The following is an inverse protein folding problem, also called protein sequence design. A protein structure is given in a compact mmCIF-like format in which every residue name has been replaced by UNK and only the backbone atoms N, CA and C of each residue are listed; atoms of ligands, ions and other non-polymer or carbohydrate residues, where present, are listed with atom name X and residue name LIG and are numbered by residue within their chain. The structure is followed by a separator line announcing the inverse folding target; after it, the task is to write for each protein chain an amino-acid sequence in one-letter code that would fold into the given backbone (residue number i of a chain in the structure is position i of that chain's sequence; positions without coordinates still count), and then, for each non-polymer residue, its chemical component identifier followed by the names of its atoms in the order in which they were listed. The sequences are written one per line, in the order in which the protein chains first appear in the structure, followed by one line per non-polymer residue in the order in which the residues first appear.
data_IF_786472427635
#
_entry.id   IF_786472427635
#
_cell.length_a   1.000
_cell.length_b   1.000
_cell.length_c   1.000
_cell.angle_alpha   90.00
_cell.angle_beta   90.00
_cell.angle_gamma   90.00
#
_symmetry.space_group_name_H-M   'P 1'
#
loop_
_entity.id
_entity.type
_entity.pdbx_description
1 polymer ?
#
# COMPACT_ATOMS: atom_id res chain seq x y z
N UNK A 1 -9.83 10.28 -14.67
CA UNK A 1 -8.61 10.17 -14.78
C UNK A 1 -7.85 10.77 -14.07
N UNK A 2 -7.53 10.22 -12.72
CA UNK A 2 -6.76 11.29 -11.60
C UNK A 2 -5.38 10.93 -11.76
N UNK A 3 -4.43 11.02 -12.55
CA UNK A 3 -2.86 11.44 -12.25
C UNK A 3 -2.46 12.65 -12.09
N UNK A 4 -1.78 12.24 -10.70
CA UNK A 4 -1.62 13.42 -10.07
C UNK A 4 -0.47 14.28 -10.39
N UNK A 5 -0.62 15.55 -10.43
CA UNK A 5 0.98 16.73 -10.67
C UNK A 5 1.57 17.00 -9.77
N UNK A 6 1.47 16.63 -8.60
CA UNK A 6 2.52 17.49 -7.77
C UNK A 6 1.87 16.29 -5.89
N UNK A 7 3.50 16.32 -5.48
CA UNK A 7 3.98 15.67 -3.91
C UNK A 7 2.71 15.94 -3.13
N UNK A 8 1.94 17.14 -2.89
CA UNK A 8 1.18 17.50 -1.95
C UNK A 8 -0.45 16.98 -2.86
N UNK A 9 -0.73 16.28 -3.94
CA UNK A 9 -1.95 15.77 -4.55
C UNK A 9 -1.72 13.91 -4.23
N UNK A 10 -0.29 13.51 -4.09
CA UNK A 10 -0.33 11.95 -3.77
C UNK A 10 -0.83 11.95 -2.53
N UNK A 11 -0.40 12.99 -1.24
CA UNK A 11 -0.59 12.33 -0.13
C UNK A 11 -2.61 12.53 -0.32
N UNK A 12 -2.99 13.47 -0.73
CA UNK A 12 -4.66 13.56 -0.88
C UNK A 12 -4.87 12.27 -1.55
N UNK A 13 -4.25 11.50 -2.65
CA UNK A 13 -5.19 10.64 -3.17
C UNK A 13 -5.16 9.37 -2.27
N UNK A 14 -3.68 8.93 -1.43
CA UNK A 14 -3.52 8.18 -0.77
C UNK A 14 -4.54 8.00 0.27
N UNK A 15 -4.48 9.57 0.88
CA UNK A 15 -5.74 9.69 2.16
C UNK A 15 -6.96 9.11 1.82
N UNK A 16 -7.64 9.78 0.88
CA UNK A 16 -8.70 9.39 -0.24
C UNK A 16 -8.82 7.71 -0.36
N UNK A 17 -8.10 6.83 -0.15
CA UNK A 17 -7.63 5.58 -0.88
C UNK A 17 -8.66 5.14 0.34
N UNK A 18 -7.85 5.30 1.90
CA UNK A 18 -7.83 4.56 3.39
C UNK A 18 -9.29 4.84 3.81
N UNK A 19 -9.60 6.36 3.07
CA UNK A 19 -11.02 6.44 3.84
C UNK A 19 -12.28 5.97 2.78
N UNK A 20 -12.07 5.94 1.56
CA UNK A 20 -12.86 4.58 0.40
C UNK A 20 -12.39 3.22 1.15
N UNK A 21 -11.84 2.41 1.57
CA UNK A 21 -11.41 1.34 1.80
C UNK A 21 -12.11 1.21 3.46
N UNK A 22 -12.19 2.03 4.10
CA UNK A 22 -12.03 2.25 5.37
C UNK A 22 -14.12 2.46 5.85
N UNK A 23 -14.62 2.45 4.70
CA UNK A 23 -16.19 2.67 5.16
C UNK A 23 -17.04 2.21 5.93
N UNK A 24 -17.08 0.61 6.20
CA UNK A 24 -17.09 0.01 7.17
C UNK A 24 -16.34 -1.01 8.01
N UNK A 25 -14.92 -0.17 7.82
CA UNK A 25 -14.25 -0.74 9.06
C UNK A 25 -12.96 0.19 9.51
N UNK A 26 -12.18 -0.14 10.78
CA UNK A 26 -11.06 0.46 11.27
C UNK A 26 -10.52 1.33 10.23
N UNK A 27 -10.55 2.70 10.28
CA UNK A 27 -9.93 3.61 9.60
C UNK A 27 -8.20 3.63 9.90
N UNK A 28 -8.25 3.74 11.06
CA UNK A 28 -6.35 3.57 11.68
C UNK A 28 -5.93 2.20 11.49
N UNK A 29 -6.47 0.92 11.74
CA UNK A 29 -6.21 -0.41 11.11
C UNK A 29 -5.38 -0.15 9.83
N UNK A 30 -6.20 0.36 8.78
CA UNK A 30 -6.19 0.35 7.36
C UNK A 30 -4.76 1.08 7.22
N UNK A 31 -4.55 2.60 7.86
CA UNK A 31 -4.00 3.24 7.39
C UNK A 31 -2.29 2.96 8.01
N UNK A 32 -2.24 2.55 9.13
CA UNK A 32 -1.39 1.61 9.53
C UNK A 32 -0.72 0.64 9.38
N UNK A 33 -1.47 -0.38 8.70
CA UNK A 33 -1.34 -1.11 7.66
C UNK A 33 -0.41 -0.70 6.22
N UNK A 34 -0.86 0.42 5.53
CA UNK A 34 -0.19 1.28 4.42
C UNK A 34 0.94 1.36 4.79
N UNK A 35 1.05 2.39 5.90
CA UNK A 35 2.31 3.15 7.11
C UNK A 35 3.47 1.74 6.88
N UNK A 36 2.66 0.53 7.47
CA UNK A 36 3.47 -0.80 8.01
C UNK A 36 4.07 -1.18 6.24
N UNK A 37 3.31 -1.45 5.76
CA UNK A 37 3.98 -1.46 4.15
C UNK A 37 4.97 -1.03 3.77
N UNK A 38 4.38 0.57 3.59
CA UNK A 38 5.54 1.52 3.09
C UNK A 38 6.75 1.39 3.87
N UNK A 39 7.32 1.14 5.15
CA UNK A 39 8.32 0.62 6.25
C UNK A 39 9.08 -0.29 5.91
N UNK A 40 8.35 -1.96 5.25
CA UNK A 40 8.86 -2.86 5.31
C UNK A 40 9.67 -2.54 3.73
N UNK A 41 8.71 -1.63 2.78
CA UNK A 41 9.48 -1.76 1.50
C UNK A 41 10.28 -0.52 1.74
N UNK A 42 11.17 0.19 2.06
CA UNK A 42 12.18 0.53 2.40
C UNK A 42 13.04 -0.15 3.42
N UNK A 43 12.78 -0.56 4.37
CA UNK A 43 13.50 -1.40 5.11
C UNK A 43 14.38 -2.41 4.78
N UNK A 44 13.58 -3.26 3.78
CA UNK A 44 14.49 -4.39 2.70
C UNK A 44 14.91 -4.28 1.82
N UNK A 45 15.56 -4.93 1.11
CA UNK A 45 16.24 -5.12 -0.19
C UNK A 45 15.65 -6.00 -0.55
N UNK A 46 14.69 -5.16 -1.31
CA UNK A 46 14.06 -5.44 -2.20
C UNK A 46 14.61 -5.43 -3.71
N UNK A 47 15.31 -5.00 -3.76
CA UNK A 47 15.72 -4.26 -5.14
C UNK A 47 17.91 -4.90 -4.95
N UNK A 48 18.46 -5.77 -5.81
CA UNK A 48 19.71 -6.62 -5.56
C UNK A 48 20.88 -5.48 -5.63
N UNK A 49 20.52 -3.93 -5.89
CA UNK A 49 21.45 -2.94 -5.77
C UNK A 49 21.81 -2.32 -4.25
N UNK A 50 20.56 -2.56 -3.21
CA UNK A 50 20.36 -1.77 -2.23
C UNK A 50 21.49 -1.83 -1.48
N UNK A 51 22.66 -1.57 -0.58
CA UNK A 51 23.61 -2.20 0.00
C UNK A 51 23.26 -1.16 1.30
N UNK A 52 23.12 -1.88 2.59
CA UNK A 52 22.56 -1.59 4.21
C UNK A 52 20.87 -1.61 4.13
N UNK A 53 20.41 -2.65 3.36
CA UNK A 53 19.06 -3.18 3.74
C UNK A 53 19.29 -4.75 4.23
N UNK A 54 18.03 -5.06 4.97
CA UNK A 54 18.20 -6.48 5.60
C UNK A 54 17.23 -7.09 3.95
N UNK A 55 17.94 -8.68 4.51
CA UNK A 55 18.10 -9.30 3.22
C UNK A 55 16.60 -9.81 3.40
N UNK A 56 15.66 -10.53 2.29
CA UNK A 56 14.53 -11.00 2.33
C UNK A 56 14.96 -12.21 1.88
N UNK A 57 14.54 -13.73 2.47
CA UNK A 57 14.13 -14.64 2.01
C UNK A 57 12.86 -14.65 1.04
N UNK A 58 13.47 -15.51 0.16
CA UNK A 58 11.67 -16.33 -0.83
C UNK A 58 10.86 -16.32 -0.15
N UNK A 59 10.33 -17.32 0.96
CA UNK A 59 9.26 -17.53 1.35
C UNK A 59 8.79 -15.92 1.95
N UNK A 60 9.64 -15.33 2.60
CA UNK A 60 8.97 -13.38 3.02
C UNK A 60 8.69 -12.66 1.81
N UNK A 61 9.65 -12.69 1.01
CA UNK A 61 9.23 -12.01 -0.69
C UNK A 61 7.96 -12.12 -0.89
N UNK A 62 7.65 -13.88 -1.08
CA UNK A 62 6.50 -14.30 -1.38
C UNK A 62 5.29 -13.48 -0.67
N UNK A 63 5.34 -13.86 0.69
CA UNK A 63 4.39 -13.16 1.79
C UNK A 63 4.30 -11.83 1.64
N UNK A 64 4.80 -10.88 1.18
CA UNK A 64 4.84 -9.24 1.28
C UNK A 64 4.43 -9.18 -0.10
N UNK A 65 4.41 -9.60 -0.88
CA UNK A 65 3.75 -9.90 -2.50
C UNK A 65 2.49 -10.09 -2.52
N UNK A 66 1.97 -11.04 -2.14
CA UNK A 66 0.87 -11.62 -1.85
C UNK A 66 -0.23 -10.64 -0.73
N UNK A 67 0.61 -10.04 0.53
CA UNK A 67 0.20 -9.25 1.19
C UNK A 67 0.02 -8.21 0.40
N UNK A 68 0.59 -7.60 -0.21
CA UNK A 68 0.58 -6.01 -1.58
C UNK A 68 -0.76 -6.17 -2.23
N UNK A 69 -0.60 -7.68 -2.60
CA UNK A 69 -1.71 -7.97 -3.68
C UNK A 69 -2.93 -8.07 -3.45
N UNK A 70 -3.29 -8.57 -2.52
CA UNK A 70 -4.25 -8.66 -1.25
C UNK A 70 -5.32 -7.40 -1.29
N UNK A 71 -3.95 -6.31 -0.76
CA UNK A 71 -4.53 -4.83 -0.64
C UNK A 71 -4.71 -3.91 -1.68
N UNK A 72 -4.59 -4.30 -2.73
CA UNK A 72 -4.51 -3.45 -3.87
C UNK A 72 -6.09 -4.25 -4.78
N UNK A 73 -5.89 -5.35 -4.32
CA UNK A 73 -7.12 -6.03 -4.62
C UNK A 73 -8.65 -5.76 -3.94
N UNK A 74 -8.34 -5.33 -2.36
CA UNK A 74 -9.20 -4.27 -1.83
C UNK A 74 -9.67 -3.19 -2.07
N UNK A 75 -8.64 -2.83 -2.32
CA UNK A 75 -8.48 -1.07 -3.22
C UNK A 75 -9.46 -1.03 -4.12
N UNK A 76 -9.85 -1.73 -5.06
CA UNK A 76 -10.14 -2.25 -6.31
C UNK A 76 -11.40 -2.42 -6.18
N UNK A 77 -12.09 -2.84 -5.35
CA UNK A 77 -13.26 -3.71 -4.83
C UNK A 77 -14.07 -2.36 -4.74
N UNK A 78 -13.33 -2.08 -3.19
CA UNK A 78 -14.11 -0.31 -3.14
C UNK A 78 -14.35 0.87 -3.94
N UNK A 79 -13.64 0.68 -4.81
CA UNK A 79 -12.96 2.09 -5.71
C UNK A 79 -14.19 1.84 -6.57
N UNK A 80 -14.33 0.25 -7.04
CA UNK A 80 -15.32 0.05 -8.28
C UNK A 80 -16.87 0.14 -7.34
N UNK A 81 -17.11 0.12 -6.32
CA UNK A 81 -18.27 0.60 -5.42
C UNK A 81 -18.33 1.75 -4.85
N UNK A 82 -17.70 2.56 -5.14
CA UNK A 82 -18.36 3.96 -4.94
C UNK A 82 -18.08 4.31 -6.73
N UNK A 83 -17.62 3.73 -7.57
CA UNK A 83 -18.41 4.56 -8.72
C UNK A 83 -19.57 3.83 -9.55
N UNK A 84 -20.41 3.30 -8.94
CA UNK A 84 -21.53 2.88 -8.99
C UNK A 84 -22.47 3.84 -7.96
#
# INVERSE_FOLDING_TARGET
MFYTTSKNDKNKSAAKIVEIISKDFDKDFIKDEFKKLTSIGNDYRIRHHEQNKLELTSNHTNYFFFRMLTLIDLCLVYLNEENE
#
